data_IF_426476297520
#
_entry.id   IF_426476297520
#
_cell.length_a   1.000
_cell.length_b   1.000
_cell.length_c   1.000
_cell.angle_alpha   90.00
_cell.angle_beta   90.00
_cell.angle_gamma   90.00
#
_symmetry.space_group_name_H-M   'P 1'
#
loop_
_entity.id
_entity.type
_entity.pdbx_description
1 polymer ?
#
# COMPACT_ATOMS: atom_id res chain seq x y z
N UNK A 1 -40.51 35.35 -7.16
CA UNK A 1 -41.27 33.96 -7.03
C UNK A 1 -41.46 32.95 -7.86
N UNK A 2 -40.83 31.55 -6.92
CA UNK A 2 -40.33 31.35 -5.83
C UNK A 2 -39.81 29.82 -5.87
N UNK A 3 -38.63 29.77 -6.05
CA UNK A 3 -37.99 29.70 -4.25
C UNK A 3 -38.54 28.31 -3.32
N UNK A 4 -38.49 27.09 -4.08
CA UNK A 4 -38.50 25.81 -3.49
C UNK A 4 -37.30 25.02 -2.99
N UNK A 5 -37.15 25.64 -1.56
CA UNK A 5 -35.84 25.23 -0.72
C UNK A 5 -36.58 23.79 -0.29
N UNK A 6 -36.06 22.65 -0.64
CA UNK A 6 -36.10 21.50 0.18
C UNK A 6 -35.62 21.42 1.42
N UNK A 7 -37.00 21.79 1.92
CA UNK A 7 -36.78 21.26 3.86
C UNK A 7 -36.53 20.46 4.39
N UNK A 8 -34.84 20.13 4.91
CA UNK A 8 -34.30 19.71 5.88
C UNK A 8 -35.32 18.84 6.70
N UNK A 9 -35.81 17.34 6.34
CA UNK A 9 -35.85 16.60 7.39
C UNK A 9 -34.79 16.22 8.34
N UNK A 10 -34.17 17.20 9.31
CA UNK A 10 -33.60 16.48 9.98
C UNK A 10 -34.41 15.68 11.23
N UNK A 11 -34.57 14.00 10.95
CA UNK A 11 -34.60 13.74 12.08
C UNK A 11 -33.61 13.27 13.35
N UNK A 12 -34.12 13.93 14.31
CA UNK A 12 -33.62 13.30 15.39
C UNK A 12 -33.68 12.16 16.15
N UNK A 13 -32.66 11.65 16.19
CA UNK A 13 -32.03 10.09 16.23
C UNK A 13 -30.71 10.03 16.96
N UNK A 14 -29.69 10.22 17.89
CA UNK A 14 -28.87 10.43 17.86
C UNK A 14 -27.98 9.30 17.90
N UNK A 15 -28.18 8.25 16.78
CA UNK A 15 -27.78 7.10 16.39
C UNK A 15 -26.79 7.24 15.72
N UNK A 16 -25.36 6.99 15.72
CA UNK A 16 -24.25 6.95 15.32
C UNK A 16 -24.02 6.28 13.83
N UNK A 17 -24.44 6.91 12.57
CA UNK A 17 -24.81 6.21 11.45
C UNK A 17 -23.67 5.68 11.05
N UNK A 18 -24.30 4.01 10.64
CA UNK A 18 -23.08 3.08 10.24
C UNK A 18 -22.20 3.55 8.82
N UNK A 19 -21.11 3.27 8.93
CA UNK A 19 -20.03 3.82 7.51
C UNK A 19 -20.82 3.26 6.50
N UNK A 20 -21.59 2.03 6.53
CA UNK A 20 -22.57 1.73 4.79
C UNK A 20 -23.55 2.65 4.81
N UNK A 21 -23.57 3.72 5.47
CA UNK A 21 -25.24 4.49 5.21
C UNK A 21 -24.83 5.55 4.93
N UNK A 22 -23.05 6.03 4.85
CA UNK A 22 -23.16 7.02 3.72
C UNK A 22 -22.92 6.24 2.34
N UNK A 23 -22.98 5.24 1.84
CA UNK A 23 -22.57 4.81 -0.10
C UNK A 23 -24.05 4.83 0.10
N UNK A 24 -24.98 4.58 0.59
CA UNK A 24 -26.26 4.39 0.12
C UNK A 24 -27.35 5.00 1.32
N UNK A 25 -28.73 5.55 0.51
CA UNK A 25 -29.71 5.90 1.49
C UNK A 25 -30.19 4.56 1.57
N UNK A 26 -30.13 4.24 2.94
CA UNK A 26 -31.14 2.87 3.82
C UNK A 26 -31.87 3.63 4.44
N UNK A 27 -33.59 3.20 4.20
CA UNK A 27 -34.65 3.67 4.63
C UNK A 27 -34.85 3.01 6.10
N UNK A 28 -34.70 3.18 6.94
CA UNK A 28 -35.62 2.15 8.31
C UNK A 28 -36.94 2.51 8.35
N UNK A 29 -37.81 1.51 8.38
CA UNK A 29 -38.90 1.26 8.50
C UNK A 29 -39.47 1.14 9.76
N UNK A 30 -38.59 1.08 10.73
CA UNK A 30 -38.78 0.97 12.34
C UNK A 30 -38.48 0.08 13.21
N UNK A 31 -39.18 0.02 14.49
CA UNK A 31 -38.61 -1.36 15.29
C UNK A 31 -39.76 -2.82 15.14
N UNK A 32 -41.27 -1.57 14.51
CA UNK A 32 -42.27 -2.87 14.29
C UNK A 32 -42.57 -3.37 12.41
N UNK A 33 -41.49 -2.91 11.90
CA UNK A 33 -41.97 -2.94 10.55
C UNK A 33 -40.56 -3.99 9.98
N UNK A 34 -39.60 -3.55 10.46
CA UNK A 34 -38.21 -4.54 10.65
C UNK A 34 -38.16 -6.32 10.81
N UNK A 35 -39.09 -6.41 11.75
CA UNK A 35 -39.08 -8.02 11.75
C UNK A 35 -40.10 -8.30 10.82
N UNK A 36 -41.02 -7.86 10.25
CA UNK A 36 -42.23 -8.12 9.19
C UNK A 36 -41.41 -7.89 8.13
N UNK A 37 -40.70 -7.09 7.44
CA UNK A 37 -39.72 -7.09 6.35
C UNK A 37 -38.58 -8.67 6.30
N UNK A 38 -38.40 -8.50 7.79
CA UNK A 38 -36.89 -9.98 7.79
C UNK A 38 -38.13 -10.62 7.43
N UNK A 39 -39.04 -11.46 7.94
CA UNK A 39 -40.03 -12.30 7.28
C UNK A 39 -40.40 -12.28 6.56
N UNK A 40 -40.34 -10.83 5.52
CA UNK A 40 -40.90 -11.24 4.37
C UNK A 40 -39.80 -11.67 3.46
N UNK A 41 -38.47 -12.09 4.49
CA UNK A 41 -36.88 -12.44 3.61
C UNK A 41 -35.84 -10.88 2.42
N UNK A 42 -36.96 -9.43 3.16
CA UNK A 42 -36.05 -8.48 2.99
C UNK A 42 -34.81 -8.72 3.95
N UNK A 43 -33.77 -8.29 3.37
CA UNK A 43 -32.55 -8.54 4.14
C UNK A 43 -32.23 -7.21 4.67
N UNK A 44 -31.78 -6.88 5.89
CA UNK A 44 -31.49 -6.29 7.07
C UNK A 44 -30.15 -4.87 6.57
N UNK A 45 -29.17 -6.17 6.14
CA UNK A 45 -27.63 -5.94 5.53
C UNK A 45 -27.02 -6.15 4.64
N UNK A 46 -26.47 -5.23 3.70
CA UNK A 46 -25.96 -6.04 2.24
C UNK A 46 -24.91 -6.56 2.25
N UNK A 47 -24.96 -8.19 1.69
CA UNK A 47 -24.01 -9.17 1.61
C UNK A 47 -22.70 -8.42 1.27
N UNK A 48 -21.57 -9.47 1.37
CA UNK A 48 -20.27 -8.55 1.15
C UNK A 48 -19.89 -8.35 -0.39
N UNK A 49 -20.65 -9.19 -0.96
CA UNK A 49 -20.42 -8.72 -2.72
C UNK A 49 -21.61 -7.67 -2.76
N UNK A 50 -22.44 -7.12 -2.26
CA UNK A 50 -23.34 -5.82 -2.24
C UNK A 50 -22.73 -4.84 -1.86
N UNK A 51 -21.75 -4.91 -0.81
CA UNK A 51 -21.04 -3.90 -0.31
C UNK A 51 -20.19 -3.75 -0.67
N UNK A 52 -18.81 -4.99 -1.21
CA UNK A 52 -18.38 -4.87 -2.84
C UNK A 52 -18.61 -3.61 -3.78
N UNK A 53 -19.90 -3.75 -4.22
CA UNK A 53 -20.56 -3.50 -5.40
C UNK A 53 -20.75 -1.67 -5.30
N UNK A 54 -21.33 -1.62 -4.04
CA UNK A 54 -22.01 -0.20 -3.24
C UNK A 54 -20.23 0.64 -3.32
N UNK A 55 -19.45 -0.12 -3.05
CA UNK A 55 -18.59 0.77 -2.66
C UNK A 55 -17.28 0.96 -4.10
N UNK A 56 -17.97 0.47 -4.78
CA UNK A 56 -17.22 0.52 -6.54
C UNK A 56 -17.92 1.87 -6.98
N UNK A 57 -18.92 1.78 -6.77
CA UNK A 57 -20.24 2.63 -7.30
C UNK A 57 -20.35 3.98 -6.77
N UNK A 58 -20.17 3.75 -5.66
CA UNK A 58 -20.76 5.28 -4.77
C UNK A 58 -19.19 5.92 -3.71
N UNK A 59 -18.13 5.01 -3.71
CA UNK A 59 -16.99 5.94 -3.29
C UNK A 59 -17.23 7.16 -3.74
N UNK A 60 -17.28 8.26 -4.16
CA UNK A 60 -17.05 9.45 -3.87
C UNK A 60 -18.47 9.84 -3.41
N UNK A 61 -19.53 9.29 -3.41
CA UNK A 61 -20.20 9.88 -2.36
C UNK A 61 -20.28 9.63 -1.06
N UNK A 62 -19.38 9.04 -0.55
CA UNK A 62 -19.54 8.62 1.13
C UNK A 62 -18.84 10.28 1.47
N UNK A 63 -17.94 10.75 1.08
CA UNK A 63 -16.74 11.80 1.56
C UNK A 63 -17.85 13.29 1.31
N UNK A 64 -18.42 13.00 0.21
CA UNK A 64 -19.49 14.68 0.42
C UNK A 64 -20.19 14.40 1.10
N UNK A 65 -21.03 13.45 1.53
CA UNK A 65 -21.90 13.29 2.65
C UNK A 65 -21.88 13.16 4.34
N UNK A 66 -20.00 13.91 4.26
CA UNK A 66 -19.78 13.55 5.72
C UNK A 66 -18.96 12.22 6.26
N UNK A 67 -18.76 11.52 5.59
CA UNK A 67 -18.25 10.25 5.88
C UNK A 67 -16.58 10.77 6.22
N UNK A 68 -15.89 10.22 7.54
CA UNK A 68 -14.68 10.87 7.54
C UNK A 68 -13.71 9.45 7.31
N UNK A 69 -12.28 9.36 7.28
CA UNK A 69 -11.67 8.95 6.53
C UNK A 69 -11.31 7.53 7.16
N UNK A 70 -11.39 7.76 9.10
CA UNK A 70 -11.66 6.53 9.54
C UNK A 70 -13.36 5.82 9.74
N UNK A 71 -13.97 6.03 9.21
CA UNK A 71 -15.37 5.06 9.09
C UNK A 71 -15.08 4.31 7.88
N UNK A 72 -14.17 5.51 6.98
CA UNK A 72 -14.00 4.72 5.32
C UNK A 72 -13.25 3.41 5.61
N UNK A 73 -12.07 3.67 6.45
CA UNK A 73 -10.99 2.31 6.78
C UNK A 73 -11.61 1.66 7.82
N UNK A 74 -12.51 1.66 8.10
CA UNK A 74 -13.30 0.54 9.26
C UNK A 74 -14.22 0.26 8.34
N UNK A 75 -14.94 0.49 7.16
CA UNK A 75 -15.73 -0.23 6.50
C UNK A 75 -14.75 -1.06 4.88
N UNK A 76 -13.45 -1.32 4.83
CA UNK A 76 -12.45 -1.30 4.24
C UNK A 76 -11.61 -2.81 4.77
N UNK A 77 -11.75 -2.20 6.15
CA UNK A 77 -11.56 -3.49 7.07
C UNK A 77 -12.33 -4.84 7.22
N UNK A 78 -13.72 -4.47 7.44
CA UNK A 78 -14.59 -5.20 7.66
C UNK A 78 -15.33 -5.82 6.48
N UNK A 79 -15.08 -5.28 4.99
CA UNK A 79 -15.23 -5.76 3.66
C UNK A 79 -14.11 -6.77 4.18
N UNK A 80 -12.39 -6.58 3.97
CA UNK A 80 -11.77 -6.97 4.32
C UNK A 80 -11.67 -8.77 5.06
N UNK A 81 -12.43 -8.40 5.88
CA UNK A 81 -12.41 -9.65 6.71
C UNK A 81 -13.43 -10.65 6.16
N UNK A 82 -14.44 -10.21 5.70
CA UNK A 82 -15.43 -11.13 4.35
C UNK A 82 -14.75 -11.44 3.06
N UNK A 83 -13.38 -10.43 2.48
CA UNK A 83 -13.18 -11.11 0.68
C UNK A 83 -13.66 -12.10 0.29
N UNK A 84 -12.99 -13.36 1.19
CA UNK A 84 -13.39 -14.69 0.51
C UNK A 84 -15.00 -15.03 0.05
N UNK A 85 -15.59 -14.30 0.47
CA UNK A 85 -17.26 -14.77 0.21
C UNK A 85 -17.78 -13.27 -1.18
N UNK A 86 -16.30 -12.63 -1.36
CA UNK A 86 -16.93 -11.51 -2.39
C UNK A 86 -17.25 -12.48 -3.49
N UNK A 87 -17.86 -11.98 -4.52
CA UNK A 87 -18.03 -12.86 -5.75
C UNK A 87 -16.42 -12.53 -7.43
N UNK A 88 -16.44 -12.99 -7.63
CA UNK A 88 -15.23 -12.27 -8.89
C UNK A 88 -15.61 -11.31 -9.64
N UNK A 89 -16.95 -11.00 -10.18
CA UNK A 89 -17.64 -10.03 -10.48
C UNK A 89 -16.94 -8.76 -9.77
N UNK A 90 -17.76 -8.53 -8.77
CA UNK A 90 -17.49 -7.65 -7.94
C UNK A 90 -15.88 -7.44 -7.47
N UNK A 91 -15.07 -8.31 -7.33
CA UNK A 91 -14.06 -8.11 -7.20
C UNK A 91 -12.97 -7.22 -8.47
N UNK A 92 -13.68 -7.37 -9.61
CA UNK A 92 -13.24 -7.08 -11.06
C UNK A 92 -13.67 -5.73 -10.88
N UNK A 93 -14.74 -5.37 -9.88
CA UNK A 93 -15.24 -4.05 -10.18
C UNK A 93 -14.58 -2.97 -9.39
N UNK A 94 -14.01 -3.71 -8.09
CA UNK A 94 -13.73 -3.39 -7.19
C UNK A 94 -11.89 -2.82 -7.62
N UNK A 95 -11.49 -3.68 -8.86
CA UNK A 95 -10.06 -3.78 -9.30
C UNK A 95 -9.60 -2.18 -10.04
N UNK A 96 -11.03 -1.60 -10.70
CA UNK A 96 -11.10 -0.98 -12.31
C UNK A 96 -11.23 0.85 -10.92
N UNK A 97 -12.38 0.25 -9.84
CA UNK A 97 -12.86 1.32 -8.98
C UNK A 97 -11.96 2.11 -8.70
N UNK A 98 -11.66 3.45 -8.12
CA UNK A 98 -10.89 4.13 -7.63
C UNK A 98 -11.51 4.19 -6.21
N UNK A 99 -12.03 3.31 -5.45
CA UNK A 99 -12.44 3.43 -4.39
C UNK A 99 -11.57 2.91 -3.30
N UNK A 100 -10.07 2.54 -3.19
CA UNK A 100 -9.39 2.38 -2.49
C UNK A 100 -8.78 3.32 -1.61
N UNK A 101 -8.43 2.92 -0.05
CA UNK A 101 -7.81 4.45 0.42
C UNK A 101 -6.41 4.18 0.81
N UNK A 102 -5.99 5.54 -0.09
CA UNK A 102 -4.34 5.43 -0.30
C UNK A 102 -4.24 7.20 0.66
N UNK A 103 -2.85 6.83 0.81
CA UNK A 103 -2.28 7.34 1.99
C UNK A 103 -0.81 8.28 1.00
N UNK A 104 -0.71 9.48 1.23
CA UNK A 104 0.44 10.28 0.46
C UNK A 104 1.03 10.74 1.41
N UNK A 105 2.83 10.71 1.53
CA UNK A 105 3.30 12.71 2.22
C UNK A 105 3.32 13.48 1.41
N UNK A 106 2.77 14.52 2.23
CA UNK A 106 2.67 15.99 1.59
C UNK A 106 3.24 16.99 2.66
N UNK A 107 4.27 17.82 2.15
CA UNK A 107 4.39 18.85 2.92
C UNK A 107 3.79 19.99 3.24
N UNK A 108 4.07 20.30 4.46
CA UNK A 108 3.48 21.35 5.07
C UNK A 108 3.82 22.52 4.50
N UNK A 109 2.78 23.40 3.93
CA UNK A 109 3.40 24.89 4.04
C UNK A 109 3.99 25.41 4.87
N UNK A 110 5.07 25.23 4.50
CA UNK A 110 6.66 26.25 5.40
C UNK A 110 7.40 25.16 6.01
N UNK A 111 7.18 24.08 5.89
CA UNK A 111 7.99 23.21 6.84
C UNK A 111 9.24 22.48 5.53
N UNK A 112 10.70 22.72 6.05
CA UNK A 112 11.57 22.31 4.92
C UNK A 112 12.04 20.91 5.56
N UNK A 113 11.57 20.50 6.62
CA UNK A 113 12.25 19.43 7.23
C UNK A 113 11.10 17.71 6.79
N UNK A 114 11.48 16.61 6.41
CA UNK A 114 11.41 15.08 6.05
C UNK A 114 10.08 14.96 7.62
N UNK A 115 10.24 15.74 8.42
CA UNK A 115 9.92 15.24 10.01
C UNK A 115 8.13 16.11 9.97
N UNK A 116 8.25 17.14 9.37
CA UNK A 116 6.72 17.77 9.36
C UNK A 116 5.67 17.20 8.10
N UNK A 117 6.13 16.41 7.48
CA UNK A 117 5.27 15.59 6.23
C UNK A 117 4.46 14.92 6.71
N UNK A 118 2.93 15.77 6.61
CA UNK A 118 1.41 15.18 6.67
C UNK A 118 0.92 14.12 5.42
N UNK A 119 0.51 13.45 6.31
CA UNK A 119 -0.16 12.05 5.48
C UNK A 119 -1.50 12.97 4.98
N UNK A 120 -1.68 12.76 3.62
CA UNK A 120 -2.52 13.40 3.13
C UNK A 120 -3.63 11.78 2.69
N UNK A 121 -4.80 11.71 2.77
CA UNK A 121 -5.40 10.45 2.81
C UNK A 121 -6.24 10.61 1.46
N UNK A 122 -6.64 9.82 0.37
CA UNK A 122 -7.31 9.87 -1.01
C UNK A 122 -7.73 8.65 -1.07
N UNK A 123 -8.75 8.60 -2.30
CA UNK A 123 -9.49 7.52 -3.04
C UNK A 123 -8.84 7.30 -4.06
N UNK A 124 -7.90 5.89 -4.60
CA UNK A 124 -7.55 5.70 -5.38
C UNK A 124 -7.58 4.62 -6.01
N UNK A 125 -7.73 3.75 -7.05
CA UNK A 125 -7.05 2.87 -7.85
C UNK A 125 -6.05 1.72 -7.63
N UNK A 126 -6.47 0.21 -7.57
CA UNK A 126 -5.37 -0.25 -7.23
C UNK A 126 -4.45 -0.41 -7.95
N UNK A 127 -4.09 0.30 -9.25
CA UNK A 127 -3.00 0.33 -10.29
C UNK A 127 -2.00 1.36 -9.59
N UNK A 128 -2.76 2.65 -8.97
CA UNK A 128 -2.06 3.60 -8.91
C UNK A 128 -1.29 3.85 -6.99
N UNK A 129 -1.96 2.67 -6.19
CA UNK A 129 -1.61 2.35 -4.89
C UNK A 129 -0.77 1.45 -4.31
N UNK A 130 0.16 1.33 -3.46
CA UNK A 130 1.51 0.88 -3.44
C UNK A 130 1.63 0.40 -1.93
N UNK A 131 2.08 -0.90 -2.38
CA UNK A 131 2.14 -1.60 -0.94
C UNK A 131 4.10 -1.47 -0.28
N UNK A 132 3.46 -0.80 1.19
CA UNK A 132 5.15 -0.37 1.54
C UNK A 132 5.83 -1.74 2.12
N UNK A 133 6.65 -2.33 1.52
CA UNK A 133 7.86 -2.98 2.07
C UNK A 133 9.18 -2.35 2.60
N UNK A 134 9.63 -1.50 1.79
CA UNK A 134 10.77 -0.40 2.24
C UNK A 134 10.47 0.98 3.00
N UNK A 135 9.87 1.25 4.28
CA UNK A 135 10.01 2.33 4.88
C UNK A 135 10.33 3.65 4.04
N UNK A 136 11.94 3.38 3.42
CA UNK A 136 12.94 4.71 3.50
C UNK A 136 12.47 5.33 1.74
N UNK A 137 11.85 4.35 1.02
CA UNK A 137 11.25 4.55 -0.08
C UNK A 137 9.90 5.16 0.01
N UNK A 138 9.45 5.29 0.94
CA UNK A 138 7.81 5.93 0.80
C UNK A 138 8.29 7.18 0.84
N UNK A 139 9.20 7.62 2.04
CA UNK A 139 9.88 8.95 2.14
C UNK A 139 10.66 9.28 0.94
N UNK A 140 11.23 8.73 0.29
CA UNK A 140 12.42 8.78 -0.94
C UNK A 140 11.42 9.71 -2.30
N UNK A 141 10.76 8.99 -2.27
CA UNK A 141 9.48 8.86 -3.70
C UNK A 141 8.34 9.66 -3.42
N UNK A 142 7.66 9.26 -2.32
CA UNK A 142 6.59 9.59 -1.50
C UNK A 142 5.47 9.17 -2.61
N UNK A 143 5.10 8.13 -2.98
CA UNK A 143 4.08 7.42 -3.92
C UNK A 143 2.75 7.69 -3.15
N UNK A 144 1.40 7.65 -3.47
CA UNK A 144 0.24 6.77 -2.69
C UNK A 144 0.64 5.32 -2.52
N UNK A 145 0.21 5.20 -0.73
CA UNK A 145 0.46 3.91 0.17
C UNK A 145 -0.67 3.09 0.19
N UNK A 146 -0.61 2.01 0.46
CA UNK A 146 -1.94 1.54 1.14
C UNK A 146 -1.80 1.79 2.88
N UNK A 147 -2.84 1.89 3.44
CA UNK A 147 -2.86 2.00 4.79
C UNK A 147 -1.54 0.83 5.67
N UNK A 148 -1.32 1.05 6.09
CA UNK A 148 -0.26 0.27 7.17
C UNK A 148 -0.97 -0.81 8.03
N UNK A 149 -1.54 -1.66 8.10
CA UNK A 149 -2.31 -1.70 9.20
C UNK A 149 -2.22 -3.18 8.39
N UNK A 150 -1.30 -4.36 9.14
CA UNK A 150 -1.15 -5.73 9.28
C UNK A 150 -2.44 -6.41 9.43
N UNK A 151 -2.89 -7.36 8.78
CA UNK A 151 -4.15 -8.40 8.40
C UNK A 151 -4.86 -8.27 7.21
N UNK A 152 -6.42 -8.81 7.54
CA UNK A 152 -6.84 -9.23 5.96
C UNK A 152 -6.95 -7.74 5.11
N UNK A 153 -6.76 -6.39 5.46
CA UNK A 153 -6.63 -5.62 4.86
C UNK A 153 -5.86 -5.42 3.50
N UNK A 154 -4.26 -5.76 4.17
CA UNK A 154 -3.04 -5.87 3.27
C UNK A 154 -3.42 -7.29 2.34
N UNK A 155 -3.48 -8.19 2.67
CA UNK A 155 -4.10 -9.20 1.97
C UNK A 155 -5.17 -8.73 0.82
N UNK A 156 -5.91 -7.82 0.98
CA UNK A 156 -6.98 -7.74 -0.02
C UNK A 156 -6.27 -6.51 -0.61
N UNK A 157 -5.56 -5.71 -0.46
CA UNK A 157 -5.21 -5.00 -1.29
C UNK A 157 -4.45 -5.90 -2.40
N UNK A 158 -3.49 -6.60 -1.89
CA UNK A 158 -2.14 -7.43 -2.52
C UNK A 158 -3.32 -8.59 -3.64
N UNK A 159 -4.42 -8.74 -3.15
CA UNK A 159 -5.43 -9.71 -4.38
C UNK A 159 -6.02 -8.92 -5.21
N UNK A 160 -5.86 -7.57 -4.77
CA UNK A 160 -6.84 -6.28 -6.13
C UNK A 160 -5.78 -5.54 -6.84
N UNK A 161 -4.50 -6.18 -6.49
CA UNK A 161 -3.77 -5.84 -7.56
C UNK A 161 -2.67 -4.70 -7.01
N UNK A 162 -2.91 -4.07 -5.87
CA UNK A 162 -1.60 -3.21 -5.59
C UNK A 162 -0.15 -3.77 -5.93
N UNK A 163 0.97 -2.76 -6.26
CA UNK A 163 1.88 -3.47 -6.20
C UNK A 163 3.41 -3.15 -4.88
N UNK A 164 4.42 -4.34 -4.87
CA UNK A 164 5.08 -3.66 -4.08
C UNK A 164 5.47 -2.46 -4.53
N UNK A 165 6.16 -1.37 -4.03
CA UNK A 165 6.84 -0.46 -4.29
C UNK A 165 8.64 -1.11 -4.02
N UNK A 166 9.44 -1.49 -3.60
CA UNK A 166 10.67 -2.04 -3.94
C UNK A 166 10.59 -3.02 -5.06
N UNK A 167 9.66 -3.67 -5.78
CA UNK A 167 9.50 -4.42 -7.26
C UNK A 167 9.30 -3.17 -8.37
N UNK A 168 8.82 -1.69 -7.94
CA UNK A 168 8.58 -1.25 -8.93
C UNK A 168 9.79 -0.40 -9.18
N UNK A 169 10.66 -0.18 -7.86
CA UNK A 169 12.02 0.80 -7.99
C UNK A 169 13.32 0.03 -8.38
N UNK A 170 13.96 0.79 -9.30
CA UNK A 170 15.18 0.08 -9.52
C UNK A 170 16.40 1.37 -9.21
N UNK A 171 17.01 0.25 -8.75
CA UNK A 171 18.34 0.88 -8.15
C UNK A 171 19.42 0.84 -8.65
N UNK A 172 20.54 1.74 -9.25
CA UNK A 172 21.71 1.71 -9.92
C UNK A 172 22.65 2.44 -8.92
N UNK A 173 23.99 1.75 -8.70
CA UNK A 173 24.97 2.41 -7.89
C UNK A 173 26.09 2.47 -8.83
N UNK A 174 26.74 4.22 -9.27
CA UNK A 174 27.78 4.09 -9.97
C UNK A 174 28.49 4.98 -9.22
N UNK A 175 30.01 4.44 -9.51
CA UNK A 175 31.26 5.38 -8.42
C UNK A 175 31.12 6.30 -9.06
N UNK A 176 31.43 7.32 -8.18
CA UNK A 176 32.00 8.86 -8.77
C UNK A 176 33.44 9.09 -8.38
N UNK A 177 34.28 9.40 -9.47
CA UNK A 177 35.34 9.23 -9.71
C UNK A 177 36.15 8.28 -9.95
N UNK A 178 37.31 8.56 -10.34
CA UNK A 178 38.59 7.62 -10.66
C UNK A 178 38.94 6.29 -9.04
N UNK A 179 38.74 4.88 -9.40
CA UNK A 179 39.27 4.21 -8.10
C UNK A 179 40.58 4.15 -8.25
N UNK A 180 40.98 4.16 -7.21
CA UNK A 180 42.18 4.41 -6.22
C UNK A 180 42.72 3.00 -5.52
N UNK A 181 43.34 2.84 -5.97
CA UNK A 181 44.21 1.76 -4.65
C UNK A 181 44.85 2.10 -3.70
N UNK A 182 44.53 1.95 -2.48
CA UNK A 182 44.63 2.80 -1.20
C UNK A 182 44.89 1.50 -0.39
N UNK A 183 45.36 1.35 0.87
CA UNK A 183 45.25 0.55 1.95
C UNK A 183 44.33 0.37 2.55
N UNK A 184 43.33 0.65 2.20
CA UNK A 184 41.76 0.30 3.28
C UNK A 184 41.37 -0.28 1.76
N UNK A 185 41.58 -0.19 0.91
CA UNK A 185 40.82 -0.95 -0.19
C UNK A 185 41.66 -2.45 -0.06
N UNK A 186 42.98 -2.25 -0.64
CA UNK A 186 43.71 -3.63 -0.23
C UNK A 186 43.28 -4.13 1.10
N UNK A 187 43.54 -3.72 2.06
CA UNK A 187 42.53 -4.76 3.58
C UNK A 187 41.40 -5.41 3.32
N UNK A 188 40.69 -4.03 2.49
CA UNK A 188 39.32 -4.99 2.45
C UNK A 188 38.75 -6.40 1.49
N UNK A 189 40.29 -6.47 0.20
CA UNK A 189 40.65 -7.16 -0.45
C UNK A 189 41.21 -8.36 0.24
N UNK A 190 41.75 -8.19 1.14
CA UNK A 190 42.28 -9.17 1.91
C UNK A 190 41.06 -10.30 2.83
N UNK A 191 40.34 -9.34 3.26
CA UNK A 191 39.31 -9.93 4.39
C UNK A 191 38.64 -10.70 3.22
N UNK A 192 38.18 -10.31 2.07
CA UNK A 192 37.37 -11.27 0.92
C UNK A 192 37.84 -12.34 0.88
N UNK A 193 39.58 -12.22 0.60
CA UNK A 193 39.84 -13.59 0.43
C UNK A 193 39.85 -14.65 1.33
N UNK A 194 40.32 -14.19 2.40
CA UNK A 194 39.96 -14.73 3.74
C UNK A 194 38.75 -15.45 3.58
N UNK A 195 38.28 -14.75 4.00
CA UNK A 195 36.71 -15.03 3.91
C UNK A 195 36.07 -15.78 3.00
N UNK A 196 36.67 -15.37 1.77
CA UNK A 196 35.58 -16.12 0.44
C UNK A 196 35.48 -17.29 0.47
N UNK A 197 36.74 -18.49 0.97
CA UNK A 197 35.68 -19.92 1.62
C UNK A 197 34.77 -20.17 2.17
N UNK A 198 34.25 -19.14 3.13
CA UNK A 198 32.61 -19.54 4.05
C UNK A 198 31.64 -19.18 3.36
N UNK A 199 31.95 -19.00 1.97
CA UNK A 199 30.53 -18.86 0.82
C UNK A 199 30.47 -20.20 0.69
N UNK A 200 31.95 -21.37 0.55
CA UNK A 200 31.38 -22.40 -0.04
C UNK A 200 31.26 -23.68 0.65
N UNK A 201 32.05 -23.68 1.80
CA UNK A 201 31.62 -24.87 2.82
C UNK A 201 30.57 -24.20 3.82
N UNK A 202 29.78 -25.43 4.55
CA UNK A 202 29.84 -25.52 5.84
C UNK A 202 30.29 -25.10 6.85
N UNK A 203 29.98 -25.53 8.20
CA UNK A 203 30.88 -25.57 9.31
C UNK A 203 31.61 -26.95 9.70
N UNK A 204 31.10 -28.14 8.68
CA UNK A 204 31.62 -29.14 8.88
C UNK A 204 33.34 -29.32 7.61
N UNK A 205 33.34 -28.15 7.25
CA UNK A 205 33.99 -28.31 5.74
C UNK A 205 33.52 -28.76 4.81
N UNK A 206 32.50 -29.02 4.42
CA UNK A 206 31.76 -29.81 3.20
C UNK A 206 30.98 -28.61 2.14
N UNK A 207 31.02 -29.03 1.11
CA UNK A 207 31.14 -27.82 -0.18
C UNK A 207 29.74 -28.18 -0.05
N UNK A 208 28.67 -26.75 0.32
CA UNK A 208 27.75 -26.00 -0.30
C UNK A 208 27.19 -26.75 -1.15
N UNK A 209 25.78 -27.30 -1.54
CA UNK A 209 25.31 -27.44 -2.40
C UNK A 209 24.56 -26.43 -3.31
N UNK A 210 24.61 -26.02 -4.52
CA UNK A 210 24.14 -24.98 -5.41
C UNK A 210 24.96 -23.53 -5.70
N UNK A 211 26.64 -23.92 -4.63
CA UNK A 211 28.11 -22.72 -4.83
C UNK A 211 28.57 -23.85 -6.21
N UNK A 212 28.13 -22.59 -7.32
CA UNK A 212 29.00 -23.19 -8.78
C UNK A 212 30.62 -22.69 -8.48
N UNK A 213 31.23 -23.41 -8.73
CA UNK A 213 33.00 -23.06 -8.86
C UNK A 213 33.46 -21.96 -9.95
N UNK A 214 32.68 -22.06 -10.91
CA UNK A 214 32.88 -21.17 -11.89
C UNK A 214 32.58 -19.32 -11.36
N UNK A 215 31.56 -19.15 -10.13
CA UNK A 215 31.23 -17.64 -9.54
C UNK A 215 32.42 -17.72 -7.86
N UNK A 216 33.21 -18.48 -8.18
CA UNK A 216 34.14 -18.77 -6.63
C UNK A 216 35.02 -18.31 -7.41
N UNK A 217 36.11 -18.35 -8.50
CA UNK A 217 36.72 -18.12 -9.51
C UNK A 217 36.80 -16.71 -9.91
N UNK A 218 35.71 -16.22 -9.92
CA UNK A 218 35.13 -14.54 -10.61
C UNK A 218 34.88 -13.77 -9.34
N UNK A 219 35.05 -14.14 -8.08
CA UNK A 219 35.20 -13.19 -6.63
C UNK A 219 36.53 -13.74 -6.68
N UNK A 220 37.76 -14.30 -7.04
CA UNK A 220 38.82 -14.35 -6.93
C UNK A 220 39.52 -13.25 -7.56
N UNK A 221 39.22 -13.04 -8.97
CA UNK A 221 39.51 -12.00 -10.06
C UNK A 221 38.52 -10.55 -9.41
N UNK A 222 37.83 -10.11 -8.73
CA UNK A 222 37.36 -9.26 -7.89
C UNK A 222 38.48 -8.13 -7.32
N UNK A 223 38.38 -6.99 -8.37
CA UNK A 223 39.26 -5.93 -7.92
C UNK A 223 38.62 -4.88 -6.73
N UNK A 224 39.46 -4.57 -5.67
CA UNK A 224 38.65 -3.67 -4.84
C UNK A 224 39.58 -2.02 -4.79
N UNK A 225 38.55 -1.21 -5.19
CA UNK A 225 39.04 0.11 -5.44
C UNK A 225 38.53 0.82 -4.49
N UNK A 226 39.07 2.36 -3.67
CA UNK A 226 38.55 3.33 -3.18
C UNK A 226 38.05 4.16 -4.02
N UNK A 227 36.72 4.40 -3.72
CA UNK A 227 36.26 5.75 -4.59
C UNK A 227 35.73 7.02 -4.04
N UNK A 228 35.63 8.22 -4.03
CA UNK A 228 35.24 9.52 -3.28
C UNK A 228 33.52 9.28 -2.84
N UNK A 229 33.12 8.85 -3.47
CA UNK A 229 31.75 8.41 -3.10
C UNK A 229 31.14 7.53 -4.21
N UNK A 230 29.97 7.02 -4.09
CA UNK A 230 29.00 6.03 -4.77
C UNK A 230 28.03 6.95 -5.04
N UNK A 231 27.22 7.23 -5.98
CA UNK A 231 26.00 7.90 -6.39
C UNK A 231 24.86 6.71 -6.59
N UNK A 232 23.75 6.91 -5.40
CA UNK A 232 22.75 6.06 -5.95
C UNK A 232 21.94 6.59 -6.50
N UNK A 233 21.36 6.04 -7.17
CA UNK A 233 20.26 6.53 -8.31
C UNK A 233 18.88 5.81 -8.21
N UNK A 234 17.74 5.98 -8.02
CA UNK A 234 16.76 5.34 -7.65
C UNK A 234 15.71 5.57 -8.60
N UNK A 235 15.21 4.78 -9.72
CA UNK A 235 14.38 4.86 -10.39
C UNK A 235 12.97 4.56 -10.19
N UNK A 236 11.86 5.16 -9.85
CA UNK A 236 10.46 4.60 -10.36
C UNK A 236 9.49 5.42 -10.95
N UNK A 237 8.82 4.47 -11.65
CA UNK A 237 7.30 5.27 -12.80
C UNK A 237 8.49 6.42 -13.75
N UNK A 238 9.82 5.97 -14.04
CA UNK A 238 10.25 6.88 -15.02
C UNK A 238 10.74 8.06 -14.33
N UNK A 239 10.84 8.37 -13.44
CA UNK A 239 11.35 9.57 -12.33
C UNK A 239 12.52 9.07 -11.45
N UNK A 240 13.71 9.76 -11.96
CA UNK A 240 15.22 9.09 -11.58
C UNK A 240 15.55 10.10 -10.41
N UNK A 241 16.08 9.70 -8.69
CA UNK A 241 16.17 10.40 -7.79
C UNK A 241 17.88 9.82 -7.73
#
# INVERSE_FOLDING_TARGET
ATGAAAKRARVAGGAKREPIEYLADFVSFGAEAEPFLRMCGVKEWPTPTETAELLADNHAVFMERGGSVDEYKALLIDLAGSFKHVDKAAVARLKQAPCLLGFQLADVDGGTDAADAVRVASLTSASDCYLVDIPALEVLLRPVCAPNVAGPLFDMYEKLGCRWLGRCVTRSAKPVGKGTATARASGLKRVIDERVGLLSVNAQGERLSGVKVSREKRLAKVQVLEVKSIATTVTFEGVTR
#
